data_IF_008402465202
#
_entry.id   IF_008402465202
#
_cell.length_a   1.000
_cell.length_b   1.000
_cell.length_c   1.000
_cell.angle_alpha   90.00
_cell.angle_beta   90.00
_cell.angle_gamma   90.00
#
_symmetry.space_group_name_H-M   'P 1'
#
loop_
_entity.id
_entity.type
_entity.pdbx_description
1 polymer ?
#
# COMPACT_ATOMS: atom_id res chain seq x y z
N UNK A 1 0.98 39.83 10.35
CA UNK A 1 2.09 38.82 10.93
C UNK A 1 3.26 39.12 9.59
N UNK A 2 4.64 39.73 10.17
CA UNK A 2 5.70 39.61 9.24
C UNK A 2 6.05 38.11 9.04
N UNK A 3 5.43 37.35 7.90
CA UNK A 3 5.98 36.48 7.43
C UNK A 3 7.40 36.35 6.91
N UNK A 4 8.68 35.53 7.45
CA UNK A 4 10.09 35.79 6.75
C UNK A 4 9.84 34.44 5.96
N UNK A 5 10.34 34.52 4.77
CA UNK A 5 10.03 33.08 3.45
C UNK A 5 11.65 32.77 3.58
N UNK A 6 12.31 31.95 2.91
CA UNK A 6 13.00 31.65 2.75
C UNK A 6 13.27 30.39 2.09
N UNK A 7 14.44 29.91 1.07
CA UNK A 7 14.89 28.61 0.49
C UNK A 7 16.35 28.08 0.92
N UNK A 8 16.11 27.06 1.87
CA UNK A 8 16.87 26.28 2.23
C UNK A 8 17.72 25.13 1.08
N UNK A 9 18.89 24.84 1.16
CA UNK A 9 19.57 24.21 -0.02
C UNK A 9 19.43 23.15 0.28
N UNK A 10 19.34 22.23 0.02
CA UNK A 10 20.17 20.40 0.56
C UNK A 10 20.80 19.59 -0.59
N UNK A 11 21.60 18.50 -0.70
CA UNK A 11 22.05 18.02 -1.81
C UNK A 11 20.70 16.89 -2.56
N UNK A 12 19.44 16.81 -1.84
CA UNK A 12 18.35 16.14 -2.24
C UNK A 12 17.72 17.62 -3.20
N UNK A 13 17.30 18.72 -2.32
CA UNK A 13 16.99 19.68 -3.38
C UNK A 13 16.65 20.45 -2.25
N UNK A 14 15.87 21.40 -3.15
CA UNK A 14 16.06 22.98 -2.54
C UNK A 14 14.43 23.23 -1.61
N UNK A 15 14.65 23.39 -0.50
CA UNK A 15 13.49 24.03 0.38
C UNK A 15 12.61 25.18 0.21
N UNK A 16 11.11 25.33 0.06
CA UNK A 16 11.11 26.92 0.08
C UNK A 16 10.26 26.89 1.39
N UNK A 17 10.22 27.61 2.59
CA UNK A 17 10.02 27.49 3.90
C UNK A 17 9.49 28.92 4.18
N UNK A 18 8.52 28.99 5.34
CA UNK A 18 8.07 30.07 6.24
C UNK A 18 8.45 29.96 7.44
N UNK A 19 9.13 31.23 7.76
CA UNK A 19 9.36 31.04 9.97
C UNK A 19 7.71 31.88 10.53
N UNK A 20 7.23 31.27 11.35
CA UNK A 20 6.20 31.25 11.98
C UNK A 20 6.84 31.36 13.75
N UNK A 21 5.84 31.98 14.26
CA UNK A 21 6.21 32.18 15.94
C UNK A 21 4.65 32.25 16.39
N UNK A 22 4.48 31.78 17.73
CA UNK A 22 3.30 31.67 18.55
C UNK A 22 2.94 33.20 19.08
N UNK A 23 2.07 33.63 19.17
CA UNK A 23 1.31 34.88 19.40
C UNK A 23 1.14 35.22 20.84
N UNK A 24 2.32 34.79 22.10
CA UNK A 24 1.91 35.23 23.50
C UNK A 24 2.81 34.24 24.49
N UNK A 25 3.71 34.81 25.47
CA UNK A 25 3.70 34.01 26.22
C UNK A 25 5.39 33.57 26.31
N UNK A 26 5.91 32.90 25.01
CA UNK A 26 7.32 32.53 25.00
C UNK A 26 7.22 32.46 23.69
N UNK A 27 8.51 33.61 23.24
CA UNK A 27 8.82 33.91 21.50
C UNK A 27 9.16 32.45 20.61
N UNK A 28 8.47 31.17 20.55
CA UNK A 28 8.46 29.92 19.84
C UNK A 28 8.35 30.64 18.45
N UNK A 29 9.81 30.49 17.96
CA UNK A 29 9.66 30.34 16.38
C UNK A 29 9.43 29.03 15.64
N UNK A 30 9.51 28.49 14.50
CA UNK A 30 9.16 27.51 14.03
C UNK A 30 9.23 27.69 12.24
N UNK A 31 9.38 26.21 11.70
CA UNK A 31 9.42 26.24 10.43
C UNK A 31 8.36 25.58 9.85
N UNK A 32 7.72 26.07 8.81
CA UNK A 32 6.86 25.45 8.33
C UNK A 32 7.56 25.61 6.82
N UNK A 33 7.66 24.12 6.00
CA UNK A 33 8.38 23.83 4.35
C UNK A 33 6.87 23.91 3.54
N UNK A 34 7.00 25.03 2.85
CA UNK A 34 5.82 25.38 1.92
C UNK A 34 5.74 24.59 0.51
N UNK A 35 7.56 24.16 0.29
CA UNK A 35 7.56 23.66 -1.49
C UNK A 35 8.76 22.71 -1.24
N UNK A 36 8.73 22.09 -2.07
CA UNK A 36 9.92 20.67 -2.44
C UNK A 36 10.06 21.15 -3.80
N UNK A 37 11.56 21.41 -4.52
CA UNK A 37 12.56 21.48 -5.64
C UNK A 37 13.50 20.76 -5.71
N UNK A 38 13.35 19.64 -5.09
CA UNK A 38 14.15 18.57 -5.87
C UNK A 38 14.08 17.56 -6.79
N UNK A 39 15.31 16.76 -7.52
CA UNK A 39 14.80 15.68 -8.23
C UNK A 39 15.40 14.38 -8.24
N UNK A 40 16.10 14.25 -6.88
CA UNK A 40 16.41 13.52 -6.28
C UNK A 40 15.27 12.30 -6.07
N UNK A 41 15.21 11.24 -6.05
CA UNK A 41 14.00 9.80 -5.74
C UNK A 41 14.44 9.48 -4.14
N UNK A 42 15.09 10.18 -3.09
CA UNK A 42 14.95 10.21 -1.56
C UNK A 42 14.78 11.56 -1.44
N UNK A 43 14.43 11.68 -0.17
CA UNK A 43 14.18 13.44 0.51
C UNK A 43 14.35 13.17 2.02
N UNK A 44 14.70 13.62 2.63
CA UNK A 44 15.25 13.92 4.23
C UNK A 44 14.34 15.25 4.37
N UNK A 45 13.39 15.39 5.16
CA UNK A 45 12.82 16.46 5.75
C UNK A 45 13.43 17.35 6.34
N UNK A 46 14.61 17.95 6.48
CA UNK A 46 15.15 18.61 7.34
C UNK A 46 14.71 18.86 8.62
N UNK A 47 15.20 18.44 10.02
CA UNK A 47 14.82 18.59 11.78
C UNK A 47 14.90 20.01 12.06
N UNK A 48 15.49 20.88 10.94
CA UNK A 48 16.43 21.89 11.48
C UNK A 48 16.50 22.32 10.36
N UNK A 49 16.34 24.38 9.96
CA UNK A 49 16.68 24.86 9.18
C UNK A 49 17.31 26.55 9.91
N UNK A 50 18.18 26.69 9.04
CA UNK A 50 18.91 27.89 10.24
C UNK A 50 18.83 27.85 11.84
N UNK A 51 19.17 26.44 12.09
CA UNK A 51 19.17 26.17 13.93
C UNK A 51 17.21 26.26 14.27
N UNK A 52 16.06 26.70 13.42
CA UNK A 52 15.08 26.71 13.88
C UNK A 52 14.37 25.56 13.27
N UNK A 53 13.75 24.95 14.28
CA UNK A 53 12.62 23.68 14.13
C UNK A 53 12.13 23.40 13.14
N UNK A 54 12.28 22.53 11.80
CA UNK A 54 10.91 22.14 11.54
C UNK A 54 9.77 21.95 12.16
N UNK A 55 8.82 22.44 12.47
CA UNK A 55 7.28 21.47 12.70
C UNK A 55 6.36 21.39 12.09
N UNK A 56 6.22 22.00 11.11
CA UNK A 56 5.17 21.52 9.38
C UNK A 56 5.58 21.39 8.39
N UNK A 57 4.67 20.59 7.69
CA UNK A 57 4.64 20.73 6.27
C UNK A 57 3.88 21.22 5.40
N UNK A 58 3.35 22.31 4.99
CA UNK A 58 2.49 22.99 4.16
C UNK A 58 1.35 22.18 3.19
N UNK A 59 0.23 22.67 3.43
CA UNK A 59 -0.75 22.27 2.22
C UNK A 59 0.44 22.08 0.92
N UNK A 60 0.10 20.99 0.10
CA UNK A 60 0.72 20.30 -1.22
C UNK A 60 2.31 21.18 -1.55
N UNK A 61 2.77 20.87 -0.45
CA UNK A 61 4.46 21.08 -0.22
C UNK A 61 5.23 20.46 -1.04
N UNK A 62 5.02 19.09 -1.36
CA UNK A 62 5.51 17.86 -2.06
C UNK A 62 4.47 17.52 -3.36
N UNK A 63 3.70 18.54 -3.76
CA UNK A 63 2.70 17.91 -4.88
C UNK A 63 3.06 17.80 -5.86
N UNK A 64 2.95 16.70 -6.58
CA UNK A 64 3.22 15.93 -8.19
C UNK A 64 4.70 15.67 -7.88
N UNK A 65 5.56 15.49 -7.08
CA UNK A 65 6.80 15.06 -7.08
C UNK A 65 6.87 13.29 -7.98
N UNK A 66 6.71 13.23 -9.05
CA UNK A 66 6.82 12.49 -9.90
C UNK A 66 8.18 11.49 -9.58
N UNK A 67 9.46 12.29 -8.86
CA UNK A 67 10.56 11.20 -9.24
C UNK A 67 10.91 10.92 -7.86
N UNK A 68 10.52 11.18 -7.06
CA UNK A 68 10.52 11.03 -5.53
C UNK A 68 9.74 9.64 -5.52
N UNK A 69 10.85 8.98 -4.88
CA UNK A 69 10.41 7.67 -4.04
C UNK A 69 10.42 6.83 -2.73
N UNK A 70 11.42 7.80 -2.04
CA UNK A 70 11.60 7.35 -0.71
C UNK A 70 11.45 8.77 0.17
N UNK A 71 10.82 9.07 1.14
CA UNK A 71 10.47 10.04 2.08
C UNK A 71 10.74 10.08 3.63
N UNK A 72 11.17 10.67 4.22
CA UNK A 72 11.77 10.82 5.46
C UNK A 72 11.82 11.90 5.92
N UNK A 73 10.69 11.94 7.19
CA UNK A 73 9.96 13.10 8.28
C UNK A 73 10.03 13.17 9.15
N UNK A 74 11.05 14.12 9.46
CA UNK A 74 11.52 14.29 10.63
C UNK A 74 10.70 14.06 12.00
N UNK A 75 11.23 13.65 12.94
CA UNK A 75 10.68 13.49 14.15
C UNK A 75 10.60 14.75 15.15
N UNK A 76 10.67 15.92 14.46
CA UNK A 76 10.58 17.52 15.13
C UNK A 76 8.99 17.86 14.42
N UNK A 77 8.82 16.93 13.54
CA UNK A 77 7.43 17.41 12.59
C UNK A 77 6.09 17.18 13.37
N UNK A 78 5.45 17.90 13.69
CA UNK A 78 4.18 18.04 14.58
C UNK A 78 2.93 18.04 13.12
N UNK A 79 3.38 18.25 12.14
CA UNK A 79 1.64 18.65 11.14
C UNK A 79 2.06 18.54 9.72
N UNK A 80 1.59 17.89 8.94
CA UNK A 80 1.52 17.69 7.75
C UNK A 80 0.16 17.94 6.62
N UNK A 81 0.48 19.25 6.02
CA UNK A 81 -1.34 19.62 5.91
C UNK A 81 -1.75 18.50 4.66
N UNK A 82 -2.82 19.11 4.61
CA UNK A 82 -3.43 18.74 3.06
C UNK A 82 -2.74 18.58 1.78
N UNK A 83 -3.40 16.78 1.36
CA UNK A 83 -2.72 16.97 -0.21
C UNK A 83 -1.11 16.92 -0.33
N UNK A 84 -0.17 17.15 0.91
CA UNK A 84 1.25 17.34 0.87
C UNK A 84 2.17 16.64 0.12
N UNK A 85 1.66 15.50 0.42
CA UNK A 85 2.21 14.08 -0.98
C UNK A 85 1.77 13.63 -1.98
N UNK A 86 0.57 14.19 -2.41
CA UNK A 86 -0.63 13.80 -3.29
C UNK A 86 0.03 14.21 -4.58
N UNK A 87 -0.66 12.81 -5.25
CA UNK A 87 -0.33 12.42 -6.84
C UNK A 87 1.74 12.48 -7.30
N UNK A 88 2.25 12.18 -5.99
CA UNK A 88 3.64 11.64 -6.25
C UNK A 88 3.49 10.03 -6.79
N UNK A 89 3.85 9.89 -8.11
CA UNK A 89 2.95 8.46 -8.22
C UNK A 89 4.37 7.32 -8.27
N UNK A 90 5.38 7.91 -7.94
CA UNK A 90 6.58 7.04 -7.52
C UNK A 90 6.69 7.03 -6.19
N UNK A 91 6.40 7.20 -5.04
CA UNK A 91 6.31 7.77 -3.62
C UNK A 91 6.34 5.78 -3.48
N UNK A 92 7.36 5.33 -3.00
CA UNK A 92 7.11 3.79 -2.89
C UNK A 92 7.37 3.46 -1.27
N UNK A 93 7.69 4.65 -0.20
CA UNK A 93 7.97 4.44 1.07
C UNK A 93 7.96 5.59 1.76
N UNK A 94 7.73 5.53 3.13
CA UNK A 94 7.36 6.92 3.55
C UNK A 94 7.74 6.45 4.88
N UNK A 95 8.54 7.60 6.25
CA UNK A 95 9.12 7.10 7.16
C UNK A 95 8.36 8.07 7.96
N UNK A 96 7.31 7.81 8.75
CA UNK A 96 7.02 8.54 9.94
C UNK A 96 7.32 8.56 11.24
N UNK A 97 7.46 9.94 12.04
CA UNK A 97 8.10 9.77 13.37
C UNK A 97 6.97 9.01 14.36
N UNK A 98 7.37 8.20 15.09
CA UNK A 98 6.30 7.48 16.09
C UNK A 98 5.99 8.12 17.23
N UNK A 99 5.15 9.08 16.67
CA UNK A 99 4.80 10.26 17.51
C UNK A 99 3.35 10.32 17.21
N UNK A 100 2.31 11.64 18.37
CA UNK A 100 1.71 11.94 17.45
C UNK A 100 1.94 13.36 16.61
N UNK A 101 1.21 12.93 14.90
CA UNK A 101 1.30 13.47 13.94
C UNK A 101 0.21 14.11 13.25
N UNK A 102 0.21 15.52 13.35
CA UNK A 102 -1.00 15.46 12.72
C UNK A 102 -1.14 15.98 11.15
N UNK A 103 -1.98 14.56 10.61
CA UNK A 103 -2.40 14.76 9.67
C UNK A 103 -3.55 15.39 8.59
N UNK A 104 -3.36 15.66 7.42
CA UNK A 104 -3.74 16.56 7.18
C UNK A 104 -4.76 15.84 6.23
N UNK A 105 -6.09 16.42 5.55
CA UNK A 105 -6.86 15.18 4.20
C UNK A 105 -6.04 14.92 3.26
N UNK A 106 -6.63 13.43 2.88
CA UNK A 106 -5.86 12.72 1.54
C UNK A 106 -4.01 13.26 1.45
N UNK A 107 -3.58 13.26 2.44
CA UNK A 107 -1.94 13.36 2.67
C UNK A 107 -1.30 12.55 1.38
N UNK A 108 -1.67 11.41 1.18
CA UNK A 108 -0.79 10.58 0.12
C UNK A 108 -2.32 10.12 -1.08
N UNK A 109 -2.96 11.01 -1.47
CA UNK A 109 -4.04 11.08 -2.40
C UNK A 109 -3.08 10.67 -3.88
N UNK A 110 -3.40 9.95 -4.31
CA UNK A 110 -2.93 9.50 -5.80
C UNK A 110 -1.69 9.36 -6.14
N UNK A 111 -1.71 8.15 -5.14
CA UNK A 111 -0.03 7.97 -4.48
C UNK A 111 0.29 6.20 -4.86
N UNK A 112 -0.13 5.71 -5.86
CA UNK A 112 -0.15 4.37 -6.43
C UNK A 112 1.08 3.63 -6.33
N UNK A 113 2.07 4.19 -6.00
CA UNK A 113 3.60 3.49 -5.82
C UNK A 113 4.10 2.82 -4.16
N UNK A 114 2.80 3.95 -3.70
CA UNK A 114 3.21 3.43 -2.13
C UNK A 114 2.66 2.47 -1.93
N UNK A 115 3.93 1.52 -1.13
CA UNK A 115 4.06 0.39 -0.60
C UNK A 115 3.95 -0.10 0.78
N UNK A 116 4.75 1.00 1.22
CA UNK A 116 4.98 0.89 2.95
C UNK A 116 5.32 2.07 3.04
N UNK A 117 4.57 2.03 4.46
CA UNK A 117 4.43 3.31 5.79
C UNK A 117 5.33 3.03 6.73
N UNK A 118 6.33 3.50 7.17
CA UNK A 118 7.34 2.83 8.37
C UNK A 118 7.28 3.56 9.22
N UNK A 119 7.16 3.33 10.68
CA UNK A 119 7.11 4.18 11.79
C UNK A 119 8.67 3.80 12.28
N UNK A 120 9.57 5.22 12.94
CA UNK A 120 10.50 4.90 13.52
C UNK A 120 10.77 6.20 14.60
N UNK A 121 11.51 5.38 15.37
CA UNK A 121 11.55 6.28 16.93
C UNK A 121 13.40 6.71 16.41
N UNK A 122 13.71 8.10 16.58
CA UNK A 122 14.62 8.66 16.67
C UNK A 122 16.40 7.85 17.26
N UNK A 123 16.15 7.26 18.34
CA UNK A 123 16.69 6.33 18.57
C UNK A 123 17.50 5.12 17.64
N UNK A 124 16.88 5.01 16.77
CA UNK A 124 17.08 4.16 15.43
C UNK A 124 17.23 4.49 14.47
N UNK A 125 17.40 5.51 14.16
CA UNK A 125 18.09 6.24 12.88
C UNK A 125 19.17 5.28 11.71
N UNK A 126 19.80 4.34 12.42
CA UNK A 126 20.65 3.83 11.41
C UNK A 126 19.87 2.66 10.55
N UNK A 127 18.41 3.33 10.11
CA UNK A 127 17.81 2.20 9.19
C UNK A 127 17.87 0.91 8.37
N UNK A 128 19.35 1.11 8.25
CA UNK A 128 19.12 -0.20 7.54
C UNK A 128 19.70 -1.68 7.60
N UNK A 129 19.57 -2.08 9.38
CA UNK A 129 19.90 -3.24 9.52
C UNK A 129 18.79 -3.71 10.94
N UNK A 130 17.19 -3.34 10.72
CA UNK A 130 17.03 -4.14 11.99
C UNK A 130 15.23 -3.61 11.51
N UNK A 131 14.63 -4.73 10.32
CA UNK A 131 13.82 -4.82 9.79
C UNK A 131 12.89 -5.97 10.49
N UNK A 132 12.46 -6.25 11.47
CA UNK A 132 11.39 -7.46 11.65
C UNK A 132 10.43 -7.82 10.71
N UNK A 133 10.23 -8.94 10.52
CA UNK A 133 8.84 -9.08 9.68
C UNK A 133 7.39 -8.45 10.15
N UNK A 134 7.42 -8.30 11.49
CA UNK A 134 6.12 -7.62 11.82
C UNK A 134 6.10 -6.23 11.42
N UNK A 135 7.14 -5.63 11.51
CA UNK A 135 7.68 -3.76 11.01
C UNK A 135 7.03 -3.96 9.71
N UNK A 136 7.91 -4.91 8.72
CA UNK A 136 7.52 -4.77 7.54
C UNK A 136 5.97 -5.19 6.80
N UNK A 137 4.87 -5.81 7.86
CA UNK A 137 3.72 -5.96 7.68
C UNK A 137 3.17 -5.26 7.77
N UNK A 138 3.39 -4.50 9.29
CA UNK A 138 2.72 -3.39 9.52
C UNK A 138 2.71 -2.07 9.02
N UNK A 139 4.09 -2.00 8.10
CA UNK A 139 4.32 -1.05 7.30
C UNK A 139 3.56 -0.94 5.79
N UNK A 140 2.98 -2.00 5.48
CA UNK A 140 2.51 -2.55 4.23
C UNK A 140 0.81 -2.53 4.41
N UNK A 141 0.28 -2.50 6.19
CA UNK A 141 -0.91 -2.09 6.57
C UNK A 141 -1.13 -1.03 6.38
N UNK A 142 -0.64 0.17 6.73
CA UNK A 142 0.04 1.13 7.21
C UNK A 142 -0.18 1.99 6.10
N UNK A 143 0.52 1.73 4.89
CA UNK A 143 -0.13 2.29 3.20
C UNK A 143 -1.23 1.67 2.49
N UNK A 144 -1.55 0.53 2.94
CA UNK A 144 -2.89 0.23 2.81
C UNK A 144 -3.97 0.96 3.13
N UNK A 145 -3.79 0.88 4.14
CA UNK A 145 -4.81 2.15 5.23
C UNK A 145 -4.69 3.78 4.32
N UNK A 146 -3.56 3.81 4.20
CA UNK A 146 -3.56 5.51 3.34
C UNK A 146 -4.45 5.35 1.96
N UNK A 147 -3.48 4.58 0.95
CA UNK A 147 -3.87 4.64 -0.37
C UNK A 147 -5.32 3.90 -1.13
N UNK A 148 -5.38 2.46 0.07
CA UNK A 148 -6.87 1.84 -0.65
C UNK A 148 -7.82 1.68 0.09
N UNK A 149 -7.67 1.89 1.39
CA UNK A 149 -9.43 1.66 2.11
C UNK A 149 -9.75 3.73 2.77
N UNK A 150 -9.12 4.23 1.97
CA UNK A 150 -9.35 5.74 2.32
C UNK A 150 -9.73 6.01 4.06
N UNK A 151 -9.21 5.49 4.63
CA UNK A 151 -9.19 5.43 6.04
C UNK A 151 -8.67 6.15 6.73
N UNK A 152 -8.16 7.79 6.82
CA UNK A 152 -7.48 8.17 7.36
C UNK A 152 -7.15 8.21 9.08
N UNK A 153 -8.09 8.08 10.00
CA UNK A 153 -7.85 7.09 11.03
C UNK A 153 -7.83 6.26 11.51
N UNK A 154 -7.19 4.88 10.64
CA UNK A 154 -5.92 4.27 10.39
C UNK A 154 -4.56 4.50 10.54
N UNK A 155 -4.28 6.03 9.69
CA UNK A 155 -2.74 6.49 10.23
C UNK A 155 -2.34 6.67 11.23
N UNK A 156 -2.73 6.51 12.34
CA UNK A 156 -2.19 6.62 13.68
C UNK A 156 -1.11 5.78 13.91
N UNK A 157 -0.05 6.60 13.44
CA UNK A 157 1.07 5.81 13.61
C UNK A 157 1.78 5.02 14.93
N UNK A 158 0.91 6.12 16.05
CA UNK A 158 1.54 5.50 17.86
C UNK A 158 1.16 3.82 18.06
N UNK A 159 -0.30 3.78 17.52
CA UNK A 159 -0.74 2.44 17.38
C UNK A 159 -1.09 1.60 16.55
N UNK A 160 0.18 1.94 15.45
CA UNK A 160 0.20 0.86 14.44
C UNK A 160 0.75 0.07 14.34
N UNK A 161 0.49 -1.59 14.21
CA UNK A 161 0.79 -3.12 14.68
C UNK A 161 0.49 -3.09 16.01
N UNK A 162 -0.32 -2.50 17.09
CA UNK A 162 -1.38 -3.04 18.19
C UNK A 162 -2.29 -4.00 17.80
N UNK A 163 -2.31 -5.15 18.34
CA UNK A 163 -3.83 -5.79 18.53
C UNK A 163 -4.94 -5.00 18.01
N UNK A 164 -5.17 -4.12 18.96
CA UNK A 164 -6.35 -3.10 18.52
C UNK A 164 -6.70 -1.93 17.38
N UNK A 165 -5.23 -1.76 17.01
CA UNK A 165 -5.31 -1.03 15.60
C UNK A 165 -5.39 -2.27 14.41
N UNK A 166 -5.05 -3.21 14.67
CA UNK A 166 -5.40 -4.69 13.64
C UNK A 166 -6.66 -5.08 13.21
N UNK A 167 -7.21 -4.68 14.73
CA UNK A 167 -8.54 -5.14 14.62
C UNK A 167 -9.62 -4.36 13.57
N UNK A 168 -8.94 -2.81 13.72
CA UNK A 168 -9.92 -1.95 13.33
C UNK A 168 -9.40 -1.49 11.94
N UNK A 169 -8.49 -2.20 11.28
CA UNK A 169 -7.76 -2.36 10.07
C UNK A 169 -8.83 -3.60 9.14
N UNK A 170 -9.03 -4.43 9.98
CA UNK A 170 -9.91 -5.86 9.32
C UNK A 170 -11.36 -5.65 9.29
N UNK A 171 -11.75 -4.60 10.85
CA UNK A 171 -12.83 -4.38 10.49
C UNK A 171 -13.58 -3.36 8.98
N UNK A 172 -12.29 -2.64 8.99
CA UNK A 172 -12.39 -1.68 7.67
C UNK A 172 -12.41 -2.54 6.32
N UNK A 173 -11.96 -3.35 5.82
CA UNK A 173 -11.53 -4.00 5.24
C UNK A 173 -12.51 -5.05 5.03
N UNK A 174 -13.30 -5.88 5.79
CA UNK A 174 -14.84 -6.32 6.35
C UNK A 174 -15.64 -5.53 5.04
N UNK A 175 -16.05 -4.36 5.81
CA UNK A 175 -16.93 -3.51 5.13
C UNK A 175 -16.66 -2.51 3.67
N UNK A 176 -15.27 -2.88 3.35
CA UNK A 176 -14.97 -2.66 1.95
C UNK A 176 -15.68 -4.10 0.69
N UNK A 177 -14.80 -5.11 1.34
CA UNK A 177 -14.98 -6.41 0.93
C UNK A 177 -16.55 -7.12 0.86
N UNK A 178 -17.54 -6.93 2.11
CA UNK A 178 -19.13 -6.65 1.75
C UNK A 178 -19.51 -5.66 1.25
N UNK A 179 -19.07 -4.45 0.61
CA UNK A 179 -19.63 -3.38 -0.11
C UNK A 179 -20.03 -4.16 -1.25
N UNK A 180 -21.06 -3.82 -2.53
CA UNK A 180 -21.42 -3.99 -3.86
C UNK A 180 -20.52 -4.10 -4.94
N UNK A 181 -19.88 -4.57 -5.73
CA UNK A 181 -19.49 -4.41 -6.22
C UNK A 181 -19.85 -2.60 -6.89
N UNK A 182 -21.41 -2.57 -7.74
CA UNK A 182 -21.60 -1.95 -8.27
C UNK A 182 -21.35 -0.35 -7.13
N UNK A 183 -21.35 -0.27 -5.96
CA UNK A 183 -21.25 0.74 -5.03
C UNK A 183 -20.53 2.00 -5.11
N UNK A 184 -21.68 3.32 -5.24
CA UNK A 184 -20.71 4.00 -5.41
C UNK A 184 -20.90 4.82 -6.90
N UNK A 185 -20.95 3.69 -7.89
CA UNK A 185 -21.35 3.99 -9.42
C UNK A 185 -22.04 5.39 -9.34
N UNK A 186 -23.45 5.39 -9.38
CA UNK A 186 -24.08 6.71 -9.25
C UNK A 186 -23.54 7.56 -8.81
N UNK A 187 -23.27 7.67 -7.67
CA UNK A 187 -22.31 9.15 -7.11
C UNK A 187 -21.45 9.46 -7.46
N UNK A 188 -20.59 8.60 -8.08
CA UNK A 188 -19.54 9.08 -9.36
C UNK A 188 -20.11 9.67 -10.31
N UNK A 189 -20.70 9.34 -11.38
CA UNK A 189 -21.75 10.23 -12.33
C UNK A 189 -22.15 11.56 -11.80
N UNK A 190 -23.03 11.14 -10.62
CA UNK A 190 -23.53 12.68 -10.30
C UNK A 190 -22.61 13.58 -9.71
N UNK A 191 -21.55 12.97 -9.41
CA UNK A 191 -20.65 13.99 -9.03
C UNK A 191 -19.63 14.74 -9.94
N UNK A 192 -19.86 13.95 -11.17
CA UNK A 192 -18.77 14.50 -12.47
C UNK A 192 -17.48 13.97 -12.15
N UNK A 193 -17.06 12.87 -11.27
CA UNK A 193 -15.90 12.27 -10.93
C UNK A 193 -15.58 11.02 -11.97
N UNK A 194 -16.40 11.14 -13.07
CA UNK A 194 -16.10 10.27 -14.48
C UNK A 194 -15.17 10.62 -14.98
N UNK A 195 -13.94 9.31 -14.94
CA UNK A 195 -13.27 9.71 -16.11
C UNK A 195 -14.25 9.48 -17.36
N UNK A 196 -13.88 10.42 -18.38
CA UNK A 196 -14.90 10.18 -19.49
C UNK A 196 -14.77 8.89 -20.12
N UNK A 197 -15.87 7.89 -20.35
CA UNK A 197 -16.26 7.07 -20.34
C UNK A 197 -16.02 5.26 -19.85
N UNK A 198 -16.43 5.59 -18.87
CA UNK A 198 -16.04 4.55 -17.63
C UNK A 198 -17.44 4.05 -17.65
N UNK A 199 -17.86 2.96 -18.24
CA UNK A 199 -18.72 1.52 -17.86
C UNK A 199 -18.94 1.42 -16.92
N UNK A 200 -20.29 1.01 -16.33
CA UNK A 200 -20.75 0.79 -14.95
C UNK A 200 -19.91 -1.19 -15.01
N UNK A 201 -19.48 -1.67 -16.10
CA UNK A 201 -18.84 -2.82 -16.36
C UNK A 201 -17.67 -2.92 -16.01
N UNK A 202 -16.65 -1.91 -16.08
CA UNK A 202 -15.80 -1.48 -16.36
C UNK A 202 -15.03 -0.63 -14.51
N UNK A 203 -16.55 0.01 -14.22
CA UNK A 203 -16.02 0.19 -12.81
C UNK A 203 -16.27 -0.91 -11.67
N UNK A 204 -17.36 -1.73 -12.00
CA UNK A 204 -17.07 -2.87 -11.61
C UNK A 204 -15.93 -3.88 -11.22
N UNK A 205 -15.43 -4.13 -12.55
CA UNK A 205 -14.14 -4.79 -12.59
C UNK A 205 -12.82 -4.01 -11.95
N UNK A 206 -12.82 -2.66 -11.98
CA UNK A 206 -11.87 -2.10 -10.90
C UNK A 206 -12.14 -2.19 -9.42
N UNK A 207 -13.57 -1.90 -9.21
CA UNK A 207 -13.98 -2.33 -7.67
C UNK A 207 -13.53 -3.82 -7.32
N UNK A 208 -13.55 -4.89 -7.91
CA UNK A 208 -13.18 -6.29 -7.79
C UNK A 208 -11.73 -5.95 -7.87
N UNK A 209 -11.26 -5.68 -8.99
CA UNK A 209 -9.35 -5.34 -8.46
C UNK A 209 -8.74 -5.05 -7.59
N UNK A 210 -9.43 -3.72 -6.88
CA UNK A 210 -9.33 -3.59 -5.39
C UNK A 210 -9.57 -3.98 -4.39
N UNK A 211 -10.99 -4.69 -4.42
CA UNK A 211 -10.98 -6.05 -3.42
C UNK A 211 -9.47 -7.01 -3.53
N UNK A 212 -9.48 -7.25 -4.24
CA UNK A 212 -8.57 -8.44 -4.58
C UNK A 212 -7.02 -7.87 -4.24
N UNK A 213 -6.63 -7.04 -4.62
CA UNK A 213 -5.60 -6.39 -4.27
C UNK A 213 -5.73 -6.18 -2.59
N UNK A 214 -6.34 -5.62 -2.26
CA UNK A 214 -6.47 -5.62 -0.52
C UNK A 214 -6.81 -7.30 -0.18
N UNK A 215 -7.05 -8.24 -0.56
CA UNK A 215 -6.92 -9.77 -0.15
C UNK A 215 -5.77 -10.47 -0.23
N UNK A 216 -4.84 -10.20 -1.19
CA UNK A 216 -3.66 -10.42 -1.74
C UNK A 216 -2.61 -9.82 -0.47
N UNK A 217 -2.96 -8.51 -0.48
CA UNK A 217 -2.22 -7.60 0.85
C UNK A 217 -2.20 -8.06 1.96
N UNK A 218 -3.41 -8.13 2.56
CA UNK A 218 -3.96 -8.66 3.76
C UNK A 218 -3.25 -9.96 4.23
N UNK A 219 -3.63 -11.10 2.98
CA UNK A 219 -2.96 -12.30 3.17
C UNK A 219 -1.64 -12.47 3.16
N UNK A 220 -0.80 -11.78 2.54
CA UNK A 220 0.88 -11.80 2.52
C UNK A 220 1.33 -11.07 3.89
N UNK A 221 0.06 -10.27 4.94
CA UNK A 221 0.88 -9.60 5.61
C UNK A 221 0.29 -10.04 6.78
N UNK A 222 0.25 -11.37 7.31
CA UNK A 222 -0.98 -12.16 8.20
C UNK A 222 -1.05 -11.72 9.77
N UNK A 223 -0.09 -10.57 9.97
CA UNK A 223 0.16 -10.46 11.24
C UNK A 223 -1.21 -9.81 11.82
N UNK A 224 -1.41 -10.55 13.25
CA UNK A 224 -3.17 -10.42 14.29
C UNK A 224 -4.06 -11.06 12.97
N UNK A 225 -3.83 -11.68 11.71
CA UNK A 225 -5.15 -11.82 11.17
C UNK A 225 -5.62 -13.47 11.48
N UNK A 226 -6.83 -12.87 11.97
CA UNK A 226 -7.91 -14.32 12.15
C UNK A 226 -7.89 -15.48 11.41
N UNK A 227 -8.04 -16.83 11.79
CA UNK A 227 -8.46 -17.79 10.52
C UNK A 227 -9.30 -17.75 9.57
N UNK A 228 -10.33 -17.61 10.30
CA UNK A 228 -11.84 -17.04 9.63
C UNK A 228 -12.07 -16.03 8.69
N UNK A 229 -11.42 -14.42 9.17
CA UNK A 229 -10.99 -13.50 8.30
C UNK A 229 -10.32 -13.76 7.29
N UNK A 230 -9.11 -14.94 7.44
CA UNK A 230 -8.19 -15.30 6.49
C UNK A 230 -8.62 -16.27 5.52
N UNK A 231 -10.01 -17.34 5.32
CA UNK A 231 -10.52 -17.92 4.97
C UNK A 231 -11.30 -17.14 4.15
N UNK A 232 -12.32 -16.36 4.92
CA UNK A 232 -13.00 -15.14 3.89
C UNK A 232 -12.18 -14.33 2.47
N UNK A 233 -11.20 -14.02 2.80
CA UNK A 233 -10.20 -13.95 1.70
C UNK A 233 -9.93 -14.36 0.54
N UNK A 234 -9.27 -15.97 1.02
CA UNK A 234 -9.13 -17.03 0.41
C UNK A 234 -10.30 -17.18 -0.99
N UNK A 235 -11.60 -17.49 -0.42
CA UNK A 235 -12.56 -17.76 -1.23
C UNK A 235 -13.15 -16.65 -1.83
N UNK A 236 -12.70 -15.24 -1.53
CA UNK A 236 -13.11 -14.11 -2.76
C UNK A 236 -12.11 -14.32 -3.94
N UNK A 237 -10.82 -14.71 -3.26
CA UNK A 237 -10.05 -14.67 -4.47
C UNK A 237 -10.34 -15.78 -5.00
N UNK A 238 -10.75 -17.07 -4.53
CA UNK A 238 -10.93 -18.18 -5.60
C UNK A 238 -12.69 -18.17 -6.34
N UNK A 239 -13.03 -17.55 -6.09
CA UNK A 239 -14.64 -16.99 -6.79
C UNK A 239 -13.78 -16.25 -8.01
N UNK A 240 -12.90 -15.20 -8.03
CA UNK A 240 -12.45 -14.76 -9.08
C UNK A 240 -11.59 -14.89 -9.56
N UNK A 241 -11.20 -15.93 -9.72
CA UNK A 241 -9.97 -17.08 -10.81
C UNK A 241 -10.10 -17.34 -11.97
N UNK A 242 -9.28 -17.55 -13.00
CA UNK A 242 -8.93 -18.10 -14.37
C UNK A 242 -10.01 -19.35 -14.52
N UNK A 243 -11.11 -19.28 -15.03
CA UNK A 243 -12.03 -19.77 -15.29
C UNK A 243 -13.19 -19.98 -14.96
N UNK A 244 -13.64 -18.50 -14.09
CA UNK A 244 -14.75 -18.42 -13.10
C UNK A 244 -15.48 -17.55 -14.26
N UNK A 245 -16.84 -17.10 -13.72
CA UNK A 245 -17.19 -16.07 -14.43
C UNK A 245 -16.50 -14.66 -14.40
N UNK A 246 -15.98 -14.51 -13.37
CA UNK A 246 -14.90 -13.33 -13.20
C UNK A 246 -13.56 -13.62 -12.87
N UNK A 247 -12.66 -13.00 -13.45
CA UNK A 247 -11.08 -13.56 -13.19
C UNK A 247 -10.49 -12.17 -12.77
N UNK A 248 -10.80 -11.43 -11.91
CA UNK A 248 -10.04 -10.05 -11.79
C UNK A 248 -8.94 -10.53 -10.52
N UNK A 249 -8.47 -11.99 -9.97
CA UNK A 249 -7.91 -12.46 -9.23
C UNK A 249 -6.55 -12.67 -9.76
N UNK A 250 -7.09 -13.06 -11.14
CA UNK A 250 -5.84 -14.03 -12.17
C UNK A 250 -5.34 -12.49 -13.23
N UNK A 251 -6.05 -11.82 -13.32
CA UNK A 251 -5.93 -10.73 -14.34
C UNK A 251 -4.86 -9.50 -13.26
N UNK A 252 -5.25 -9.29 -11.60
CA UNK A 252 -4.32 -9.20 -10.83
C UNK A 252 -3.08 -9.80 -10.47
N UNK A 253 -2.71 -10.61 -10.58
CA UNK A 253 -1.83 -11.33 -10.39
C UNK A 253 -1.27 -11.15 -11.65
N UNK A 254 -1.52 -11.33 -12.73
CA UNK A 254 -0.91 -11.60 -13.98
C UNK A 254 -0.74 -10.18 -14.27
N UNK A 255 -0.89 -9.52 -14.40
CA UNK A 255 -1.08 -8.03 -15.01
C UNK A 255 -0.02 -7.00 -13.84
N UNK A 256 -0.36 -7.25 -13.09
CA UNK A 256 0.69 -6.10 -11.86
C UNK A 256 1.64 -7.12 -10.84
N UNK A 257 1.58 -8.53 -10.25
CA UNK A 257 2.38 -9.27 -9.69
C UNK A 257 2.90 -10.52 -10.14
N UNK A 258 3.11 -10.40 -11.34
CA UNK A 258 3.40 -11.52 -12.40
C UNK A 258 5.18 -11.62 -12.58
N UNK A 259 5.77 -10.76 -11.45
CA UNK A 259 7.22 -10.75 -11.38
C UNK A 259 7.71 -11.56 -10.00
N UNK A 260 6.15 -11.08 -9.05
CA UNK A 260 6.33 -11.12 -7.52
C UNK A 260 6.31 -12.41 -6.79
N UNK A 261 7.63 -13.33 -6.61
CA UNK A 261 7.51 -14.60 -6.04
C UNK A 261 6.30 -14.94 -5.25
N UNK A 262 6.31 -14.21 -3.74
CA UNK A 262 5.35 -13.94 -2.56
C UNK A 262 3.41 -14.09 -3.42
N UNK A 263 3.74 -13.59 -4.48
CA UNK A 263 1.93 -13.58 -5.38
C UNK A 263 1.66 -14.26 -5.59
N UNK A 264 2.53 -15.55 -6.49
CA UNK A 264 2.11 -16.77 -7.33
C UNK A 264 2.24 -17.76 -6.42
N UNK A 265 3.15 -17.81 -5.41
CA UNK A 265 2.91 -18.68 -4.13
C UNK A 265 1.85 -18.69 -3.34
N UNK A 266 1.54 -17.07 -2.76
CA UNK A 266 0.30 -17.36 -2.80
C UNK A 266 -0.73 -17.81 -3.36
N UNK A 267 -0.99 -17.48 -4.24
CA UNK A 267 -2.26 -17.60 -5.51
C UNK A 267 -2.32 -19.63 -5.65
N UNK A 268 -0.52 -19.94 -5.78
CA UNK A 268 -0.94 -21.67 -5.68
C UNK A 268 -1.92 -22.29 -4.43
N UNK A 269 -0.79 -21.51 -2.93
CA UNK A 269 -1.21 -21.94 -1.96
C UNK A 269 -3.12 -21.97 -1.78
N UNK A 270 -3.39 -21.35 -1.86
CA UNK A 270 -4.82 -20.96 -1.75
C UNK A 270 -5.77 -21.78 -2.59
N UNK A 271 -5.25 -22.67 -3.67
CA UNK A 271 -5.92 -23.46 -4.37
C UNK A 271 -6.07 -22.80 -5.75
N UNK A 272 -5.68 -21.50 -5.84
CA UNK A 272 -6.25 -21.14 -7.22
C UNK A 272 -5.99 -21.67 -8.53
N UNK A 273 -4.56 -22.69 -8.32
CA UNK A 273 -4.31 -23.62 -9.76
C UNK A 273 -5.33 -24.54 -9.54
N UNK A 274 -6.19 -25.07 -10.10
CA UNK A 274 -7.15 -26.25 -10.30
C UNK A 274 -7.10 -27.31 -11.80
N UNK A 275 -7.59 -28.54 -12.34
CA UNK A 275 -7.55 -29.00 -13.32
C UNK A 275 -7.62 -28.32 -14.19
N UNK A 276 -9.30 -27.58 -14.01
CA UNK A 276 -9.69 -27.31 -15.12
C UNK A 276 -9.47 -25.48 -15.60
N UNK A 277 -8.42 -25.22 -15.12
CA UNK A 277 -8.05 -23.77 -15.81
C UNK A 277 -6.63 -24.02 -15.48
N UNK A 278 -5.66 -24.87 -15.03
CA UNK A 278 -4.20 -25.12 -15.58
C UNK A 278 -3.66 -24.42 -17.02
N UNK A 279 -3.94 -25.12 -17.71
CA UNK A 279 -3.54 -25.11 -19.26
C UNK A 279 -3.94 -23.69 -19.60
N UNK A 280 -5.19 -23.39 -19.37
CA UNK A 280 -5.71 -21.51 -19.91
C UNK A 280 -4.66 -20.65 -19.11
N UNK A 281 -4.39 -20.84 -17.65
CA UNK A 281 -3.28 -20.18 -17.16
C UNK A 281 -2.12 -20.05 -17.97
N UNK A 282 -1.10 -21.34 -18.45
CA UNK A 282 -0.02 -21.42 -18.94
C UNK A 282 -0.01 -20.53 -20.24
N UNK A 283 -0.89 -20.76 -20.37
CA UNK A 283 -1.42 -20.23 -22.29
C UNK A 283 -1.61 -18.69 -22.26
N UNK A 284 -1.93 -17.97 -21.29
CA UNK A 284 -2.20 -16.27 -21.06
C UNK A 284 -0.86 -16.07 -20.68
N UNK A 285 0.40 -17.21 -20.16
CA UNK A 285 1.48 -16.42 -19.77
C UNK A 285 2.59 -16.24 -21.17
N UNK A 286 1.99 -16.97 -22.18
CA UNK A 286 2.58 -16.84 -23.51
C UNK A 286 4.23 -17.16 -23.34
N UNK A 287 5.12 -16.49 -23.74
CA UNK A 287 6.37 -16.38 -23.39
C UNK A 287 7.18 -15.51 -22.50
N UNK A 288 6.46 -14.89 -21.35
CA UNK A 288 6.59 -14.15 -20.53
C UNK A 288 6.44 -15.08 -19.31
N UNK A 289 6.96 -14.07 -18.16
CA UNK A 289 6.74 -15.24 -16.40
C UNK A 289 7.21 -16.26 -16.32
N UNK A 290 8.57 -16.72 -16.86
CA UNK A 290 9.59 -17.88 -16.84
C UNK A 290 9.22 -18.02 -15.54
N UNK A 291 9.63 -17.71 -14.29
CA UNK A 291 10.03 -17.89 -12.86
C UNK A 291 8.50 -18.86 -12.53
N UNK A 292 7.03 -17.77 -12.75
CA UNK A 292 5.40 -18.05 -12.43
C UNK A 292 5.64 -19.31 -13.14
N UNK A 293 5.28 -19.36 -14.41
CA UNK A 293 5.35 -20.69 -14.94
C UNK A 293 6.21 -22.14 -14.54
N UNK A 294 7.64 -21.54 -14.16
CA UNK A 294 8.25 -22.85 -13.66
C UNK A 294 7.61 -23.32 -12.32
N UNK A 295 7.22 -22.18 -11.63
CA UNK A 295 6.93 -22.26 -10.21
C UNK A 295 5.63 -23.46 -10.32
N UNK A 296 4.03 -22.50 -10.82
CA UNK A 296 3.06 -23.64 -11.51
C UNK A 296 3.39 -24.72 -11.67
N UNK A 297 4.18 -25.13 -13.08
CA UNK A 297 4.36 -26.66 -13.43
C UNK A 297 4.85 -27.44 -12.14
N UNK A 298 6.03 -26.89 -11.15
CA UNK A 298 6.53 -27.80 -10.49
C UNK A 298 5.19 -28.14 -9.25
N UNK A 299 4.95 -26.97 -8.62
CA UNK A 299 3.47 -27.27 -7.81
C UNK A 299 2.42 -28.10 -8.02
N UNK A 300 2.15 -28.21 -9.47
CA UNK A 300 1.47 -29.05 -10.25
C UNK A 300 1.64 -30.66 -10.26
N UNK A 301 3.33 -30.91 -10.58
CA UNK A 301 3.62 -32.03 -10.39
C UNK A 301 3.75 -32.50 -8.77
N UNK A 302 3.94 -31.81 -7.66
CA UNK A 302 4.07 -31.88 -6.66
C UNK A 302 2.52 -32.29 -6.10
N UNK A 303 1.68 -32.05 -6.26
CA UNK A 303 0.45 -32.12 -5.60
C UNK A 303 -0.91 -32.36 -6.43
N UNK A 304 -0.71 -32.32 -7.57
CA UNK A 304 -1.79 -32.73 -7.94
C UNK A 304 -1.29 -34.17 -8.82
N UNK A 305 -0.36 -34.59 -9.19
CA UNK A 305 0.30 -35.65 -9.87
C UNK A 305 -0.16 -36.79 -8.81
N UNK A 306 0.20 -36.34 -7.42
CA UNK A 306 0.51 -37.22 -6.39
C UNK A 306 -0.65 -38.33 -6.03
N UNK A 307 -1.55 -37.59 -6.39
CA UNK A 307 -3.31 -38.90 -5.98
C UNK A 307 -3.04 -39.85 -7.33
N UNK A 308 -2.54 -40.29 -8.24
CA UNK A 308 -2.95 -41.09 -9.41
C UNK A 308 -1.48 -41.69 -9.27
N UNK A 309 -0.07 -41.43 -8.51
CA UNK A 309 0.88 -42.39 -8.61
C UNK A 309 0.94 -43.74 -7.64
N UNK A 310 0.44 -43.41 -6.47
CA UNK A 310 0.41 -44.90 -5.52
C UNK A 310 -1.10 -45.31 -5.21
N UNK A 311 -1.92 -45.11 -5.72
CA UNK A 311 -3.53 -45.77 -5.95
C UNK A 311 -3.01 -47.02 -6.96
N UNK A 312 -2.23 -46.44 -8.19
CA UNK A 312 -1.97 -48.01 -8.68
C UNK A 312 -1.68 -48.78 -8.46
N UNK A 313 -0.38 -48.61 -7.37
CA UNK A 313 0.47 -49.42 -6.84
C UNK A 313 0.08 -50.43 -5.74
N UNK A 314 -1.27 -50.29 -5.23
CA UNK A 314 -1.60 -51.05 -4.09
C UNK A 314 -2.40 -52.72 -5.28
N UNK A 315 -1.18 -53.69 -5.45
CA UNK A 315 -1.32 -54.41 -5.52
C UNK A 315 -2.61 -55.46 -4.44
N UNK A 316 -3.54 -55.71 -5.71
CA UNK A 316 -4.08 -56.78 -4.65
C UNK A 316 -3.29 -58.04 -4.55
N UNK A 317 -3.01 -58.82 -3.24
CA UNK A 317 -2.46 -59.83 -3.05
C UNK A 317 -3.34 -60.59 -2.66
N UNK A 318 -3.43 -61.46 -3.43
CA UNK A 318 -4.67 -62.87 -3.62
C UNK A 318 -5.79 -62.80 -2.56
#
# INVERSE_FOLDING_TARGET
>A
MNMEKGTWKTEEGDFGYRVEAETGGNEQRWITVTDYRGTQPQVHVPARIEGIAVRAVAKKAFLSRKNLRKAVLSEELEEVGDWAFAYCSNLESVWLPKKRLKLGNRVFMECPGIRRIYTYEMTRLNIENFQSQAMEQTAALLAAAAVMLDAEYLLDVQEAGTKAWIQKWDARMAAVMAAEDGEGYTKMILCGEEDYGCSLEEFIRNKRKGKVRLALLRLLNPLGLEEEDAALWKEYLLAHTKGCETEETWEVLLEEHGYEENYFRLFAEIGALREDNFDSILKDMAEGYAEMKAYFISYRQKNMEGMDFFDGLSLDDI
#
